data_IF_942205141912
#
_entry.id   IF_942205141912
#
_cell.length_a   1.000
_cell.length_b   1.000
_cell.length_c   1.000
_cell.angle_alpha   90.00
_cell.angle_beta   90.00
_cell.angle_gamma   90.00
#
_symmetry.space_group_name_H-M   'P 1'
#
loop_
_entity.id
_entity.type
_entity.pdbx_description
1 polymer ?
#
# COMPACT_ATOMS: atom_id res chain seq x y z
N UNK A 1 -14.96 -2.18 0.49
CA UNK A 1 -13.79 -1.36 -0.07
C UNK A 1 -14.96 -0.08 -0.82
N UNK A 2 -16.21 -0.32 -1.11
CA UNK A 2 -17.58 -0.27 -1.83
C UNK A 2 -17.75 0.89 -1.30
N UNK A 3 -17.26 1.79 -1.11
CA UNK A 3 -17.70 3.05 -0.99
C UNK A 3 -16.43 4.22 -1.71
N UNK A 4 -15.53 3.90 -2.23
CA UNK A 4 -14.75 4.41 -3.69
C UNK A 4 -14.66 4.01 -4.37
N UNK A 5 -14.47 4.67 -5.85
CA UNK A 5 -14.44 4.90 -6.59
C UNK A 5 -13.55 4.30 -7.28
N UNK A 6 -13.48 3.64 -8.56
CA UNK A 6 -12.85 2.46 -9.32
C UNK A 6 -11.30 3.48 -9.29
N UNK A 7 -11.55 4.56 -9.51
CA UNK A 7 -10.57 5.79 -9.99
C UNK A 7 -10.10 6.39 -8.61
N UNK A 8 -10.45 5.97 -7.63
CA UNK A 8 -9.73 6.05 -5.96
C UNK A 8 -9.21 4.86 -5.77
N UNK A 9 -9.42 3.60 -5.58
CA UNK A 9 -8.72 2.48 -5.98
C UNK A 9 -7.67 2.15 -6.55
N UNK A 10 -7.75 2.59 -7.88
CA UNK A 10 -6.81 2.48 -8.57
C UNK A 10 -5.67 3.76 -8.62
N UNK A 11 -6.28 4.91 -8.15
CA UNK A 11 -5.30 6.13 -7.81
C UNK A 11 -5.30 6.41 -6.43
N UNK A 12 -5.29 5.70 -5.39
CA UNK A 12 -5.35 6.10 -3.82
C UNK A 12 -4.71 8.29 -3.49
N UNK A 13 -3.68 8.59 -4.16
CA UNK A 13 -3.01 9.87 -4.74
C UNK A 13 -3.93 10.89 -4.69
N UNK A 14 -5.32 10.74 -5.67
CA UNK A 14 -6.32 11.48 -5.82
C UNK A 14 -7.31 11.86 -4.75
N UNK A 15 -6.91 11.15 -3.69
CA UNK A 15 -8.32 10.71 -2.66
C UNK A 15 -7.88 12.18 -1.53
N UNK A 16 -8.80 13.69 -1.60
CA UNK A 16 -8.36 14.30 -1.08
C UNK A 16 -9.33 14.50 0.04
N UNK A 17 -9.67 15.45 1.00
CA UNK A 17 -10.43 15.74 2.47
C UNK A 17 -11.96 15.35 1.73
N UNK A 18 -12.42 16.15 0.31
CA UNK A 18 -13.79 15.53 0.15
C UNK A 18 -14.22 14.71 0.38
N UNK A 19 -13.38 13.39 -0.65
CA UNK A 19 -13.58 12.19 -1.58
C UNK A 19 -13.29 11.53 0.02
N UNK A 20 -12.54 11.74 1.02
CA UNK A 20 -12.41 10.64 2.39
C UNK A 20 -13.94 11.33 3.17
N UNK A 21 -14.32 12.35 3.21
CA UNK A 21 -15.75 12.74 3.90
C UNK A 21 -16.69 11.11 3.26
N UNK A 22 -16.87 11.78 2.12
CA UNK A 22 -17.87 10.71 1.29
C UNK A 22 -17.58 9.31 1.55
N UNK A 23 -16.16 8.97 1.40
CA UNK A 23 -15.95 7.51 1.56
C UNK A 23 -16.33 7.11 3.05
N UNK A 24 -16.26 8.33 4.15
CA UNK A 24 -16.46 7.62 5.45
C UNK A 24 -17.90 7.93 5.73
N UNK A 25 -18.70 8.52 5.05
CA UNK A 25 -20.13 8.46 4.77
C UNK A 25 -20.73 7.46 4.46
N UNK A 26 -20.61 6.56 3.37
CA UNK A 26 -20.72 5.82 2.86
C UNK A 26 -20.32 4.51 3.12
N UNK A 27 -19.31 4.02 3.81
CA UNK A 27 -18.65 3.39 4.75
C UNK A 27 -18.99 3.59 6.42
N UNK A 28 -19.92 4.43 6.64
CA UNK A 28 -20.70 4.33 7.98
C UNK A 28 -19.06 4.66 9.24
N UNK A 29 -18.36 4.95 8.77
CA UNK A 29 -17.07 4.85 9.39
C UNK A 29 -16.31 6.67 9.83
N UNK A 30 -15.16 7.09 10.66
CA UNK A 30 -14.95 8.03 10.89
C UNK A 30 -13.85 8.47 9.46
N UNK A 31 -13.86 9.42 9.51
CA UNK A 31 -12.90 10.45 8.53
C UNK A 31 -11.01 9.99 8.60
N UNK A 32 -11.03 10.57 10.14
CA UNK A 32 -9.52 9.58 10.53
C UNK A 32 -9.83 8.16 10.32
N UNK A 33 -10.40 7.27 10.56
CA UNK A 33 -10.06 6.05 10.42
C UNK A 33 -9.85 5.92 8.90
N UNK A 34 -10.59 6.54 7.51
CA UNK A 34 -10.17 6.16 6.52
C UNK A 34 -9.24 6.83 5.90
N UNK A 35 -7.99 8.37 6.63
CA UNK A 35 -7.33 8.69 6.41
C UNK A 35 -6.18 7.59 6.73
N UNK A 36 -6.21 6.82 8.34
CA UNK A 36 -5.47 6.13 8.55
C UNK A 36 -5.08 4.92 7.62
N UNK A 37 -6.20 4.44 7.14
CA UNK A 37 -6.07 3.22 5.99
C UNK A 37 -5.62 3.87 4.79
N UNK A 38 -5.44 4.87 3.96
CA UNK A 38 -5.15 5.92 3.59
C UNK A 38 -2.93 5.61 3.32
N UNK A 39 -2.82 6.11 4.90
CA UNK A 39 -1.79 6.03 5.05
C UNK A 39 -1.03 4.70 5.29
N UNK A 40 -1.97 3.37 5.72
CA UNK A 40 -1.21 2.47 5.63
C UNK A 40 -0.69 1.79 4.14
N UNK A 41 -1.61 1.83 3.55
CA UNK A 41 -1.66 1.41 2.45
C UNK A 41 -0.24 2.27 1.18
N UNK A 42 0.05 3.55 1.94
CA UNK A 42 0.96 4.17 1.41
C UNK A 42 2.56 3.68 2.31
N UNK A 43 2.45 3.24 2.86
CA UNK A 43 3.65 2.91 3.69
C UNK A 43 4.04 1.33 3.34
N UNK A 44 2.91 0.55 2.93
CA UNK A 44 2.97 -1.02 2.54
C UNK A 44 3.25 -0.96 0.86
N UNK A 45 2.89 0.64 0.45
CA UNK A 45 3.24 0.50 -0.91
C UNK A 45 4.51 0.87 -1.14
N UNK A 46 5.16 2.43 -0.19
CA UNK A 46 6.61 2.61 -0.12
C UNK A 46 7.39 1.18 0.20
N UNK A 47 7.45 0.60 1.26
CA UNK A 47 7.91 -1.27 0.88
C UNK A 47 7.85 -1.91 0.14
N UNK A 48 6.84 -2.30 -0.47
CA UNK A 48 6.95 -2.70 -2.25
C UNK A 48 7.66 -2.32 -3.04
N UNK A 49 7.94 -0.90 -3.22
CA UNK A 49 8.04 -0.21 -4.39
C UNK A 49 9.72 0.01 -3.62
N UNK A 50 9.87 0.38 -2.41
CA UNK A 50 11.45 0.48 -2.17
C UNK A 50 12.31 -0.77 -1.98
N UNK A 51 11.53 -1.88 -1.78
CA UNK A 51 11.97 -3.29 -2.21
C UNK A 51 12.76 -3.75 -3.62
N UNK A 52 13.85 -2.93 -3.83
CA UNK A 52 14.35 -2.97 -5.14
C UNK A 52 14.80 -4.19 -5.48
N UNK A 53 13.85 -4.69 -6.60
CA UNK A 53 14.22 -6.36 -7.15
C UNK A 53 15.70 -6.18 -7.52
N UNK A 54 16.64 -5.66 -7.51
CA UNK A 54 18.56 -5.72 -7.10
C UNK A 54 18.76 -5.95 -5.74
N UNK A 55 18.36 -5.39 -4.81
CA UNK A 55 18.25 -5.95 -3.44
C UNK A 55 18.08 -7.17 -3.04
N UNK A 56 16.94 -7.39 -3.59
CA UNK A 56 15.82 -8.98 -3.47
C UNK A 56 16.85 -10.05 -4.09
N UNK A 57 17.26 -9.86 -5.31
CA UNK A 57 18.23 -10.67 -5.86
C UNK A 57 19.57 -10.92 -5.74
N UNK A 58 20.19 -9.74 -5.23
CA UNK A 58 21.15 -9.78 -4.35
C UNK A 58 21.29 -10.99 -2.90
N UNK A 59 19.83 -10.39 -2.44
CA UNK A 59 19.67 -11.78 -0.63
C UNK A 59 19.48 -12.89 -1.55
N UNK A 60 18.78 -13.13 -2.22
CA UNK A 60 18.84 -14.65 -3.25
C UNK A 60 19.94 -15.12 -3.57
N UNK A 61 20.60 -14.35 -4.10
CA UNK A 61 21.73 -15.16 -5.15
C UNK A 61 22.89 -15.34 -3.54
N UNK A 62 23.16 -14.20 -2.84
CA UNK A 62 23.82 -14.55 -1.40
C UNK A 62 23.45 -15.89 -0.78
N UNK A 63 22.15 -16.08 -0.72
CA UNK A 63 21.79 -17.25 -0.07
C UNK A 63 21.73 -18.55 -1.03
N UNK A 64 21.60 -18.47 -2.32
CA UNK A 64 21.93 -19.73 -3.16
C UNK A 64 23.57 -20.04 -3.21
N UNK A 65 24.37 -18.98 -2.55
CA UNK A 65 25.96 -19.37 -2.42
C UNK A 65 25.99 -19.43 -1.16
N UNK A 66 25.15 -20.22 0.09
CA UNK A 66 25.64 -20.07 1.09
C UNK A 66 25.12 -20.96 2.09
N UNK A 67 23.31 -21.53 1.39
CA UNK A 67 22.96 -22.27 2.21
C UNK A 67 22.64 -23.83 2.00
N UNK A 68 23.06 -24.51 0.55
CA UNK A 68 22.79 -26.08 0.28
C UNK A 68 24.00 -25.95 -0.77
N UNK A 69 25.26 -26.02 0.12
CA UNK A 69 25.99 -26.86 -0.48
C UNK A 69 26.26 -28.14 0.80
N UNK A 70 25.62 -29.22 0.52
CA UNK A 70 26.26 -30.36 0.73
C UNK A 70 27.11 -30.83 -0.31
#
# INVERSE_FOLDING_TARGET
MDSMTEEELENPEIINYSRIKRIARGSGTRPKDVRELLNQYKQMKKFFKGMDKRKLAKMAKKFNFGGLGI
#
